data_IF_379380795793
#
_entry.id   IF_379380795793
#
_cell.length_a   1.000
_cell.length_b   1.000
_cell.length_c   1.000
_cell.angle_alpha   90.00
_cell.angle_beta   90.00
_cell.angle_gamma   90.00
#
_symmetry.space_group_name_H-M   'P 1'
#
loop_
_entity.id
_entity.type
_entity.pdbx_description
1 polymer ?
#
# COMPACT_ATOMS: atom_id res chain seq x y z
N UNK A 1 9.40 8.27 -8.21
CA UNK A 1 8.74 7.54 -9.08
C UNK A 1 7.76 6.95 -8.37
N UNK A 2 7.94 5.82 -7.24
CA UNK A 2 6.72 5.57 -6.60
C UNK A 2 5.77 6.55 -6.39
N UNK A 3 5.73 7.36 -5.67
CA UNK A 3 4.76 8.71 -5.14
C UNK A 3 4.48 8.54 -6.21
N UNK A 4 4.88 9.52 -7.44
CA UNK A 4 4.24 10.01 -8.28
C UNK A 4 3.04 9.32 -9.39
N UNK A 5 3.28 7.80 -9.51
CA UNK A 5 2.57 6.47 -10.04
C UNK A 5 1.42 7.03 -9.06
N UNK A 6 1.32 6.71 -7.54
CA UNK A 6 0.75 6.86 -6.55
C UNK A 6 -0.61 7.99 -6.77
N UNK A 7 0.18 8.77 -6.82
CA UNK A 7 -0.69 10.46 -6.83
C UNK A 7 -1.34 10.24 -8.48
N UNK A 8 -0.85 10.33 -9.54
CA UNK A 8 -1.22 9.61 -10.73
C UNK A 8 -2.58 8.75 -10.91
N UNK A 9 -2.80 7.52 -10.15
CA UNK A 9 -3.59 6.65 -9.73
C UNK A 9 -4.78 6.85 -8.88
N UNK A 10 -4.44 8.38 -7.95
CA UNK A 10 -5.54 8.56 -6.67
C UNK A 10 -5.10 10.66 -6.83
N UNK A 11 -5.23 11.00 -7.93
CA UNK A 11 -5.51 12.19 -7.96
C UNK A 11 -6.29 13.24 -7.24
N UNK A 12 -7.76 13.02 -6.73
CA UNK A 12 -8.10 13.60 -5.88
C UNK A 12 -8.05 13.32 -4.58
N UNK A 13 -6.82 12.68 -3.83
CA UNK A 13 -7.08 12.88 -2.61
C UNK A 13 -5.57 13.25 -2.32
N UNK A 14 -5.73 13.73 -0.92
CA UNK A 14 -4.52 14.52 -0.54
C UNK A 14 -3.54 13.21 0.33
N UNK A 15 -2.12 12.95 -0.80
CA UNK A 15 -1.34 12.37 -0.43
C UNK A 15 -0.15 13.12 0.12
N UNK A 16 0.57 12.06 0.62
CA UNK A 16 2.09 12.51 1.51
C UNK A 16 2.87 11.43 1.23
N UNK A 17 3.87 11.28 0.26
CA UNK A 17 5.45 10.34 0.51
C UNK A 17 5.75 10.86 1.90
N UNK A 18 6.44 9.61 2.34
CA UNK A 18 6.55 9.59 3.85
C UNK A 18 7.89 8.82 3.97
N UNK A 19 9.32 9.26 3.83
CA UNK A 19 10.30 8.10 3.98
C UNK A 19 11.03 7.84 5.33
N UNK A 20 11.43 6.93 5.60
CA UNK A 20 12.05 6.53 7.27
C UNK A 20 13.05 5.79 6.64
N UNK A 21 13.68 5.29 7.62
CA UNK A 21 15.58 4.60 7.49
C UNK A 21 15.18 2.93 7.01
N UNK A 22 13.92 2.70 7.53
CA UNK A 22 13.07 1.11 6.96
C UNK A 22 12.18 1.19 5.96
N UNK A 23 11.57 2.27 5.54
CA UNK A 23 10.84 1.71 4.53
C UNK A 23 10.35 3.21 3.93
N UNK A 24 9.85 3.49 2.78
CA UNK A 24 9.40 4.38 1.59
C UNK A 24 7.72 4.00 2.62
N UNK A 25 6.86 5.37 2.52
CA UNK A 25 5.18 5.25 2.60
C UNK A 25 4.64 6.14 1.98
N UNK A 26 3.68 6.24 1.63
CA UNK A 26 2.00 6.75 1.17
C UNK A 26 1.74 7.39 2.06
N UNK A 27 0.70 7.98 2.56
CA UNK A 27 -0.11 8.36 3.64
C UNK A 27 -1.52 9.23 3.32
N UNK A 28 -1.81 9.31 4.12
CA UNK A 28 -3.52 9.91 3.31
C UNK A 28 -3.25 11.41 4.42
N UNK A 29 -3.70 12.42 4.25
CA UNK A 29 -3.76 13.71 5.09
C UNK A 29 -2.94 13.97 5.56
N UNK A 30 -1.24 13.10 5.72
CA UNK A 30 -0.14 13.22 6.34
C UNK A 30 -0.58 12.76 7.48
N UNK A 31 -1.33 11.67 7.98
CA UNK A 31 -1.51 11.11 9.25
C UNK A 31 -0.83 9.83 9.12
N UNK A 32 -0.04 9.43 10.05
CA UNK A 32 0.91 8.36 10.16
C UNK A 32 -0.02 6.98 10.41
N UNK A 33 -1.13 6.47 11.16
CA UNK A 33 -1.76 5.91 11.30
C UNK A 33 -3.04 5.52 9.60
N UNK A 34 -2.97 6.94 9.28
CA UNK A 34 -3.71 6.75 7.68
C UNK A 34 -2.43 6.33 6.11
N UNK A 35 -1.65 5.09 6.76
CA UNK A 35 -0.44 5.05 5.38
C UNK A 35 -1.43 4.14 4.09
N UNK A 36 -1.38 4.30 3.17
CA UNK A 36 -2.15 3.40 2.15
C UNK A 36 -1.04 2.03 1.80
N UNK A 37 0.12 1.83 1.90
CA UNK A 37 1.35 0.60 1.61
C UNK A 37 2.70 1.26 2.54
N UNK A 38 3.44 0.50 2.84
CA UNK A 38 4.73 0.61 3.04
C UNK A 38 5.30 -0.51 2.14
N UNK A 39 6.77 0.30 1.72
CA UNK A 39 7.76 -0.37 0.44
C UNK A 39 9.00 -0.19 1.15
N UNK A 40 9.28 -1.83 1.49
CA UNK A 40 10.61 -1.53 2.09
C UNK A 40 11.55 -2.41 1.10
N UNK A 41 12.66 -1.54 0.68
CA UNK A 41 13.99 -2.07 -0.30
C UNK A 41 14.81 -2.69 0.34
N UNK A 42 14.99 -1.91 1.88
CA UNK A 42 15.92 -2.64 2.47
C UNK A 42 16.67 -4.08 2.82
N UNK A 43 15.21 -5.13 2.30
CA UNK A 43 15.12 -6.72 1.85
C UNK A 43 16.19 -7.05 0.89
N UNK A 44 16.42 -8.11 0.84
CA UNK A 44 17.24 -9.08 -0.27
C UNK A 44 16.42 -9.20 -1.49
N UNK A 45 15.04 -8.19 -1.38
CA UNK A 45 13.88 -8.18 -1.91
C UNK A 45 12.57 -7.64 -1.66
N UNK A 46 12.53 -6.22 -2.73
CA UNK A 46 11.42 -5.15 -1.97
C UNK A 46 10.59 -5.76 -1.71
N UNK A 47 9.76 -5.34 -1.08
CA UNK A 47 8.41 -5.99 -0.28
C UNK A 47 7.54 -4.58 0.07
N UNK A 48 6.22 -4.75 -0.50
CA UNK A 48 5.34 -3.68 -0.22
C UNK A 48 4.16 -4.61 1.16
N UNK A 49 3.85 -3.60 1.40
CA UNK A 49 2.84 -3.94 2.65
C UNK A 49 1.36 -2.90 2.65
N UNK A 50 0.42 -3.31 2.71
CA UNK A 50 -1.05 -2.17 2.02
C UNK A 50 -1.71 -2.12 3.83
N UNK A 51 -2.05 -1.06 3.84
CA UNK A 51 -3.05 -0.87 5.05
C UNK A 51 -4.53 -2.06 5.51
N UNK A 52 -4.71 -2.33 3.81
CA UNK A 52 -6.03 -3.40 4.07
C UNK A 52 -5.35 -4.76 4.01
N UNK A 53 -5.91 -6.07 5.00
CA UNK A 53 -5.25 -7.01 5.40
C UNK A 53 -5.33 -7.82 3.88
N UNK A 54 -4.48 -8.78 3.81
CA UNK A 54 -4.70 -9.46 2.09
C UNK A 54 -5.22 -10.63 2.65
N UNK A 55 -6.59 -10.66 2.46
CA UNK A 55 -7.55 -11.89 2.56
C UNK A 55 -7.42 -12.96 1.06
N UNK A 56 -8.32 -14.08 1.47
CA UNK A 56 -8.20 -14.78 0.30
C UNK A 56 -8.30 -14.37 -1.21
N UNK A 57 -9.14 -13.50 -1.66
CA UNK A 57 -9.87 -12.62 -2.35
C UNK A 57 -8.50 -11.71 -3.03
N UNK A 58 -8.15 -11.11 -2.09
CA UNK A 58 -6.92 -10.06 -2.50
C UNK A 58 -5.56 -10.71 -2.94
N UNK A 59 -5.49 -12.07 -2.05
CA UNK A 59 -4.31 -12.79 -2.82
C UNK A 59 -4.16 -13.40 -3.90
N UNK A 60 -5.57 -14.17 -4.13
CA UNK A 60 -5.93 -14.81 -5.75
C UNK A 60 -5.46 -13.59 -6.73
N UNK A 61 -6.07 -12.54 -6.48
CA UNK A 61 -6.24 -11.50 -7.54
C UNK A 61 -4.37 -10.56 -7.19
N UNK A 62 -3.77 -10.34 -6.63
CA UNK A 62 -2.44 -10.19 -7.07
C UNK A 62 -1.64 -11.12 -8.05
N UNK A 63 -2.13 -12.79 -7.30
CA UNK A 63 -1.32 -13.71 -8.12
C UNK A 63 -1.58 -13.76 -9.70
N UNK A 64 -2.77 -13.76 -9.55
CA UNK A 64 -3.37 -13.69 -11.01
C UNK A 64 -2.91 -12.41 -12.08
N UNK A 65 -2.53 -11.39 -11.28
CA UNK A 65 -1.56 -9.82 -12.21
C UNK A 65 -0.17 -10.09 -11.95
N UNK A 66 0.17 -11.51 -11.64
CA UNK A 66 1.60 -12.05 -11.77
C UNK A 66 2.39 -11.33 -10.69
N UNK A 67 1.90 -11.14 -9.10
CA UNK A 67 2.72 -10.35 -8.21
C UNK A 67 2.88 -11.92 -7.21
N UNK A 68 3.90 -11.88 -5.98
CA UNK A 68 4.32 -13.26 -5.24
C UNK A 68 3.76 -12.55 -3.90
N UNK A 69 2.58 -13.26 -4.01
CA UNK A 69 2.00 -12.77 -2.17
C UNK A 69 2.96 -13.78 -1.34
N UNK A 70 3.67 -13.35 -0.15
CA UNK A 70 3.72 -14.27 1.35
C UNK A 70 2.84 -14.76 1.51
N UNK A 71 3.12 -15.73 3.02
CA UNK A 71 2.25 -16.18 3.84
C UNK A 71 1.52 -14.87 5.19
N UNK A 72 2.50 -13.86 5.17
CA UNK A 72 2.11 -12.87 6.52
C UNK A 72 1.62 -11.64 5.85
N UNK A 73 1.22 -11.79 4.54
CA UNK A 73 0.85 -10.97 3.66
C UNK A 73 1.44 -9.98 2.70
N UNK A 74 2.67 -9.70 3.05
CA UNK A 74 3.61 -9.11 2.28
C UNK A 74 3.75 -9.24 0.84
N UNK A 75 4.02 -8.80 0.25
CA UNK A 75 4.04 -8.58 -1.37
C UNK A 75 5.31 -8.26 -2.20
N UNK A 76 6.16 -9.45 -2.94
CA UNK A 76 7.22 -8.56 -3.46
C UNK A 76 6.71 -7.48 -4.59
N UNK A 77 7.68 -6.68 -4.80
CA UNK A 77 7.73 -5.69 -5.79
C UNK A 77 8.90 -5.44 -6.20
N UNK A 78 9.26 -6.01 -7.03
CA UNK A 78 11.10 -5.98 -7.36
C UNK A 78 10.87 -4.34 -8.28
N UNK A 79 10.33 -3.95 -8.71
CA UNK A 79 10.15 -2.70 -9.18
C UNK A 79 8.98 -1.83 -8.80
N UNK A 80 9.10 -0.74 -9.00
CA UNK A 80 8.06 0.23 -8.20
C UNK A 80 6.89 0.57 -9.22
N UNK A 81 7.17 0.32 -10.63
CA UNK A 81 6.09 -0.42 -11.48
C UNK A 81 5.33 -1.26 -11.80
N UNK A 82 5.31 -2.15 -10.95
CA UNK A 82 4.40 -3.38 -10.14
C UNK A 82 3.37 -2.65 -9.65
N UNK A 83 3.31 -1.52 -9.15
CA UNK A 83 2.26 -1.22 -8.18
C UNK A 83 0.98 -1.21 -9.43
N UNK A 84 1.20 -0.66 -10.41
CA UNK A 84 0.07 -1.04 -11.35
C UNK A 84 -0.71 -2.28 -11.56
N UNK A 85 -0.49 -3.02 -10.72
CA UNK A 85 -0.56 -4.92 -10.64
C UNK A 85 -1.58 -4.68 -9.30
N UNK A 86 -1.76 -3.95 -8.51
CA UNK A 86 -1.86 -3.80 -6.97
C UNK A 86 -3.29 -2.31 -7.38
N UNK A 87 -3.33 -2.08 -7.76
CA UNK A 87 -4.59 -1.15 -7.90
C UNK A 87 -5.70 -1.02 -7.24
N UNK A 88 -6.46 -2.17 -7.22
CA UNK A 88 -7.32 -2.53 -6.85
C UNK A 88 -7.33 -2.64 -5.13
N UNK A 89 -6.06 -3.02 -4.83
CA UNK A 89 -6.07 -2.92 -3.36
C UNK A 89 -5.17 -1.60 -2.85
N UNK A 90 -4.95 -0.46 -4.15
CA UNK A 90 -4.44 0.51 -3.75
C UNK A 90 -5.56 1.43 -3.57
N UNK A 91 -6.79 0.89 -3.99
CA UNK A 91 -8.09 1.45 -3.92
C UNK A 91 -8.57 1.21 -3.04
N UNK A 92 -9.02 0.17 -2.15
CA UNK A 92 -9.35 -0.56 -1.17
C UNK A 92 -8.81 0.33 0.30
N UNK A 93 -7.39 0.66 -0.11
CA UNK A 93 -6.31 0.73 0.73
C UNK A 93 -7.27 2.79 1.37
N UNK A 94 -7.08 3.53 0.10
CA UNK A 94 -7.18 4.75 0.41
C UNK A 94 -9.09 4.72 0.78
N UNK A 95 -9.78 4.02 0.11
CA UNK A 95 -11.03 3.79 0.97
C UNK A 95 -11.24 3.44 2.34
N UNK A 96 -10.03 2.43 2.48
CA UNK A 96 -9.94 2.45 4.53
C UNK A 96 -9.54 3.44 4.91
N UNK A 97 -8.78 4.89 4.20
CA UNK A 97 -8.33 5.74 4.86
C UNK A 97 -9.42 6.59 5.33
N UNK A 98 -9.89 6.61 4.66
CA UNK A 98 -11.22 7.89 4.69
C UNK A 98 -12.77 7.33 5.57
N UNK A 99 -12.42 6.18 6.23
CA UNK A 99 -13.36 5.70 6.96
C UNK A 99 -12.79 5.83 7.95
N UNK A 100 -12.98 6.78 9.32
CA UNK A 100 -12.53 7.70 10.28
C UNK A 100 -12.96 6.54 11.26
N UNK A 101 -13.59 5.54 11.16
CA UNK A 101 -13.94 4.68 11.99
C UNK A 101 -13.06 3.14 12.36
N UNK A 102 -11.72 3.17 11.26
CA UNK A 102 -11.15 2.38 11.51
C UNK A 102 -9.57 2.80 12.36
N UNK A 103 -9.74 3.85 12.74
CA UNK A 103 -8.96 4.64 13.64
C UNK A 103 -9.49 5.00 14.46
N UNK A 104 -10.75 5.20 15.06
CA UNK A 104 -11.01 5.23 16.68
C UNK A 104 -10.34 4.32 17.31
N UNK A 105 -9.80 4.71 18.63
CA UNK A 105 -9.51 4.02 19.93
C UNK A 105 -10.82 3.58 21.07
N UNK A 106 -10.82 2.06 20.57
CA UNK A 106 -11.82 1.67 21.66
C UNK A 106 -11.27 1.97 23.02
N UNK A 107 -11.95 2.65 23.42
CA UNK A 107 -11.47 3.47 24.73
C UNK A 107 -12.03 1.93 25.98
#
# INVERSE_FOLDING_TARGET
>A
MLYQVVQELLPEHELTAKDTESYFSVLYQNKNNRWLFRYDVNRKRPTIQFIVPINEIRHLELTRAGLEVQANGLIFLDKPEYIYRAVGILKDSIEYCLNDDHFKRNI
#
